data_IF_101297122533
#
_entry.id   IF_101297122533
#
_cell.length_a   1.000
_cell.length_b   1.000
_cell.length_c   1.000
_cell.angle_alpha   90.00
_cell.angle_beta   90.00
_cell.angle_gamma   90.00
#
_symmetry.space_group_name_H-M   'P 1'
#
loop_
_entity.id
_entity.type
_entity.pdbx_description
1 polymer ?
#
# COMPACT_ATOMS: atom_id res chain seq x y z
N UNK A 1 0.91 6.68 -16.67
CA UNK A 1 0.64 5.34 -15.49
C UNK A 1 0.56 6.37 -14.36
N UNK A 2 -0.52 6.55 -13.94
CA UNK A 2 -0.91 7.81 -12.90
C UNK A 2 0.11 7.59 -11.62
N UNK A 3 0.43 6.48 -11.35
CA UNK A 3 1.50 6.03 -10.53
C UNK A 3 2.59 5.25 -10.49
N UNK A 4 3.37 5.50 -11.84
CA UNK A 4 4.53 4.68 -12.32
C UNK A 4 5.44 6.03 -12.55
N UNK A 5 5.46 6.95 -12.63
CA UNK A 5 6.40 7.84 -12.40
C UNK A 5 7.04 8.41 -11.06
N UNK A 6 7.64 9.25 -10.82
CA UNK A 6 8.17 9.18 -9.28
C UNK A 6 7.26 10.22 -9.06
N UNK A 7 6.33 9.52 -8.40
CA UNK A 7 5.05 10.12 -7.80
C UNK A 7 5.31 10.93 -6.21
N UNK A 8 6.52 10.52 -5.52
CA UNK A 8 7.09 10.87 -4.50
C UNK A 8 7.49 12.64 -4.95
N UNK A 9 8.09 12.45 -6.13
CA UNK A 9 8.59 13.40 -6.76
C UNK A 9 8.02 14.46 -7.11
N UNK A 10 6.90 14.72 -8.01
CA UNK A 10 5.37 15.19 -8.27
C UNK A 10 4.79 15.65 -7.04
N UNK A 11 4.29 14.70 -6.07
CA UNK A 11 3.76 15.18 -4.92
C UNK A 11 4.66 16.21 -4.02
N UNK A 12 5.70 16.39 -3.95
CA UNK A 12 6.71 16.87 -3.25
C UNK A 12 6.42 18.68 -3.83
N UNK A 13 6.69 18.69 -5.49
CA UNK A 13 6.85 19.62 -6.01
C UNK A 13 5.47 19.93 -6.09
N UNK A 14 4.20 18.91 -6.30
CA UNK A 14 2.81 20.05 -6.05
C UNK A 14 2.28 20.47 -4.89
N UNK A 15 3.11 20.27 -3.84
CA UNK A 15 3.24 20.58 -2.48
C UNK A 15 3.96 22.31 -2.02
N UNK A 16 4.44 22.03 -3.21
CA UNK A 16 5.28 23.62 -3.38
C UNK A 16 6.78 23.29 -2.24
N UNK A 17 7.67 21.86 -2.18
CA UNK A 17 8.40 22.13 -1.80
C UNK A 17 9.92 22.17 -2.74
N UNK A 18 10.74 22.85 -2.72
CA UNK A 18 11.80 23.45 -3.39
C UNK A 18 12.02 22.45 -4.23
N UNK A 19 12.93 22.54 -5.46
CA UNK A 19 13.46 21.64 -6.69
C UNK A 19 14.30 20.86 -6.01
N UNK A 20 14.93 21.59 -4.92
CA UNK A 20 16.30 20.75 -4.12
C UNK A 20 16.12 19.85 -3.42
N UNK A 21 14.72 19.68 -3.20
CA UNK A 21 13.96 18.49 -1.82
C UNK A 21 14.13 17.43 -3.14
N UNK A 22 14.94 16.24 -3.17
CA UNK A 22 14.60 15.42 -3.41
C UNK A 22 13.38 14.30 -3.22
N UNK A 23 13.03 13.35 -4.37
CA UNK A 23 11.83 12.77 -4.41
C UNK A 23 11.71 11.26 -4.84
N UNK A 24 11.93 9.49 -4.38
CA UNK A 24 12.12 8.49 -4.91
C UNK A 24 10.58 7.69 -4.53
N UNK A 25 10.08 7.17 -5.48
CA UNK A 25 8.98 6.44 -5.32
C UNK A 25 9.71 4.95 -5.36
N UNK A 26 9.27 3.65 -4.12
CA UNK A 26 9.47 2.73 -4.28
C UNK A 26 8.37 1.54 -4.37
N UNK A 27 9.01 0.60 -4.75
CA UNK A 27 7.75 -1.00 -4.82
C UNK A 27 8.11 -1.81 -4.17
N UNK A 28 7.64 -2.47 -2.83
CA UNK A 28 7.70 -3.17 -2.19
C UNK A 28 6.19 -3.98 -1.89
N UNK A 29 5.40 -4.06 -3.32
CA UNK A 29 4.14 -4.16 -2.73
C UNK A 29 3.16 -3.91 -1.70
N UNK A 30 2.38 -4.62 -1.27
CA UNK A 30 1.75 -4.37 0.31
C UNK A 30 2.56 -3.83 1.34
N UNK A 31 3.79 -3.97 1.20
CA UNK A 31 4.53 -3.00 2.30
C UNK A 31 5.16 -1.56 2.11
N UNK A 32 4.86 -1.52 1.00
CA UNK A 32 5.56 -0.08 0.28
C UNK A 32 5.94 0.84 1.40
N UNK A 33 4.24 1.49 1.62
CA UNK A 33 4.00 2.69 2.11
C UNK A 33 4.95 2.80 3.80
N UNK A 34 4.93 1.09 4.29
CA UNK A 34 5.72 0.85 5.40
C UNK A 34 7.78 0.81 5.52
N UNK A 35 7.88 0.29 3.95
CA UNK A 35 9.64 -0.08 3.29
C UNK A 35 9.59 1.94 3.26
N UNK A 36 8.53 2.70 3.01
CA UNK A 36 9.28 4.29 2.93
C UNK A 36 9.50 4.92 4.10
N UNK A 37 8.55 4.59 5.06
CA UNK A 37 9.09 4.96 6.48
C UNK A 37 10.36 4.27 6.99
N UNK A 38 10.49 2.77 6.97
CA UNK A 38 11.87 2.27 7.20
C UNK A 38 12.89 3.01 6.87
N UNK A 39 12.79 3.00 5.27
CA UNK A 39 13.97 3.83 4.52
C UNK A 39 14.74 5.37 4.94
N UNK A 40 13.71 6.06 5.13
CA UNK A 40 13.68 7.35 6.04
C UNK A 40 14.19 6.89 7.51
N UNK A 41 13.67 6.48 8.39
CA UNK A 41 14.32 5.72 9.53
C UNK A 41 16.21 5.62 9.41
N UNK A 42 16.48 5.03 8.60
CA UNK A 42 17.41 4.20 8.37
C UNK A 42 18.54 5.49 7.84
N UNK A 43 17.97 6.23 6.97
CA UNK A 43 18.95 7.34 6.29
C UNK A 43 19.20 8.45 7.44
N UNK A 44 17.81 8.76 8.15
CA UNK A 44 18.78 9.79 9.72
C UNK A 44 19.13 8.57 10.25
N UNK A 45 18.83 7.71 10.97
CA UNK A 45 19.86 7.23 11.44
C UNK A 45 21.50 7.16 11.35
N UNK A 46 21.81 6.71 10.02
CA UNK A 46 22.89 6.87 9.26
C UNK A 46 23.87 8.55 8.72
N UNK A 47 23.33 9.64 9.55
CA UNK A 47 23.20 10.66 9.44
C UNK A 47 23.10 11.15 7.83
N UNK A 48 22.48 10.46 7.18
CA UNK A 48 22.55 10.83 5.36
C UNK A 48 21.39 11.66 5.49
N UNK A 49 20.40 11.76 6.11
CA UNK A 49 19.48 13.00 5.96
C UNK A 49 18.89 13.75 7.62
N UNK A 50 18.90 14.92 7.54
CA UNK A 50 18.49 15.41 9.09
C UNK A 50 16.97 15.00 9.37
N UNK A 51 15.92 15.48 7.57
CA UNK A 51 14.31 15.16 7.78
C UNK A 51 14.41 14.75 6.28
N UNK A 52 13.13 13.76 6.62
CA UNK A 52 12.53 12.70 5.07
C UNK A 52 11.12 12.77 5.65
N UNK A 53 10.61 13.05 4.32
CA UNK A 53 9.06 12.79 4.36
C UNK A 53 8.56 11.17 3.55
N UNK A 54 7.96 10.61 3.94
CA UNK A 54 8.00 8.75 4.01
C UNK A 54 6.38 8.69 4.21
N UNK A 55 5.81 8.01 3.31
CA UNK A 55 4.73 7.70 3.26
C UNK A 55 4.05 6.72 2.34
N UNK A 56 2.90 6.22 1.64
CA UNK A 56 2.43 5.66 0.10
C UNK A 56 1.02 5.91 0.00
N UNK A 57 0.72 6.11 -1.45
CA UNK A 57 -0.24 6.44 -1.74
C UNK A 57 -0.39 5.68 -3.12
N UNK A 58 -2.22 4.88 -3.30
CA UNK A 58 -2.47 4.16 -3.99
C UNK A 58 -3.62 4.97 -5.11
N UNK A 59 -4.05 4.12 -5.60
CA UNK A 59 -5.33 4.35 -6.53
C UNK A 59 -5.67 2.94 -7.16
N UNK A 60 -6.53 2.46 -6.72
CA UNK A 60 -7.03 0.82 -7.32
C UNK A 60 -7.43 1.11 -8.35
N UNK A 61 -8.57 2.07 -8.37
CA UNK A 61 -9.80 2.58 -9.14
C UNK A 61 -9.42 2.83 -10.64
N UNK A 62 -7.96 3.82 -10.39
CA UNK A 62 -7.45 4.31 -11.15
C UNK A 62 -6.54 3.22 -12.38
N UNK A 63 -5.77 2.65 -11.18
CA UNK A 63 -4.97 1.20 -11.80
C UNK A 63 -5.28 0.29 -11.21
N UNK A 64 -5.21 -1.05 -12.00
CA UNK A 64 -6.19 -2.02 -11.34
C UNK A 64 -4.33 -2.88 -10.97
N UNK A 65 -4.57 -3.97 -9.73
CA UNK A 65 -3.60 -4.98 -9.29
C UNK A 65 -2.33 -5.11 -10.34
N UNK A 66 -2.91 -5.48 -11.24
CA UNK A 66 -1.79 -6.10 -12.44
C UNK A 66 -0.79 -5.22 -13.32
N UNK A 67 -1.70 -4.26 -13.00
CA UNK A 67 -1.20 -2.62 -13.92
C UNK A 67 -2.68 -2.58 -15.14
N UNK A 68 -1.87 -2.22 -16.31
CA UNK A 68 -2.50 -1.87 -17.30
C UNK A 68 -2.06 -3.57 -18.36
N UNK A 69 -1.33 -3.49 -18.17
CA UNK A 69 -0.13 -4.83 -18.77
C UNK A 69 0.09 -5.99 -17.96
N UNK A 70 -0.42 -6.89 -17.81
CA UNK A 70 0.14 -8.53 -17.20
C UNK A 70 1.23 -9.06 -18.30
N UNK A 71 2.08 -8.88 -18.11
CA UNK A 71 3.23 -9.92 -19.00
C UNK A 71 4.04 -10.77 -18.19
N UNK A 72 3.70 -11.89 -17.76
CA UNK A 72 4.63 -12.88 -16.83
C UNK A 72 5.81 -13.05 -17.55
N UNK A 73 6.67 -13.92 -17.38
CA UNK A 73 8.30 -14.00 -17.95
C UNK A 73 7.51 -15.55 -18.32
N UNK A 74 7.77 -16.06 -19.61
CA UNK A 74 7.17 -17.40 -19.83
C UNK A 74 7.77 -18.52 -18.79
N UNK A 75 9.29 -18.01 -19.01
CA UNK A 75 9.87 -19.50 -18.01
C UNK A 75 9.37 -19.79 -16.91
N UNK A 76 9.05 -18.42 -15.57
CA UNK A 76 8.38 -18.69 -14.83
C UNK A 76 7.07 -19.46 -14.61
N UNK A 77 6.74 -18.72 -15.51
CA UNK A 77 5.10 -19.75 -15.93
C UNK A 77 5.18 -21.23 -15.82
N UNK A 78 6.29 -21.47 -16.32
CA UNK A 78 6.35 -22.82 -16.25
C UNK A 78 7.13 -23.64 -15.67
N UNK A 79 7.90 -22.84 -14.86
CA UNK A 79 8.92 -23.37 -13.91
C UNK A 79 8.94 -23.61 -12.07
N UNK A 80 8.35 -22.23 -12.05
CA UNK A 80 7.76 -21.76 -10.53
C UNK A 80 6.22 -20.50 -10.84
N UNK A 81 5.22 -21.65 -11.69
CA UNK A 81 3.84 -20.57 -11.17
C UNK A 81 3.38 -19.95 -10.57
N UNK A 82 3.20 -20.46 -9.34
CA UNK A 82 3.38 -20.05 -7.92
C UNK A 82 3.64 -18.29 -7.49
N UNK A 83 4.90 -17.91 -8.31
CA UNK A 83 5.37 -16.69 -8.15
C UNK A 83 3.95 -16.15 -8.61
N UNK A 84 2.97 -15.72 -9.38
CA UNK A 84 2.32 -15.50 -10.01
C UNK A 84 0.33 -16.11 -9.53
N UNK A 85 0.44 -16.63 -8.61
CA UNK A 85 -0.31 -17.18 -7.69
C UNK A 85 -1.44 -15.74 -7.77
N UNK A 86 -2.82 -15.85 -7.41
CA UNK A 86 -3.56 -14.73 -6.87
C UNK A 86 -3.44 -14.78 -5.26
N UNK A 87 -3.66 -13.41 -4.91
CA UNK A 87 -3.45 -13.41 -3.61
C UNK A 87 -4.79 -14.24 -2.29
N UNK A 88 -6.09 -14.19 -3.02
CA UNK A 88 -6.92 -15.14 -2.56
C UNK A 88 -6.87 -16.49 -2.51
N UNK A 89 -6.06 -17.13 -3.47
CA UNK A 89 -5.42 -18.56 -3.60
C UNK A 89 -4.37 -19.15 -2.86
N UNK A 90 -3.46 -17.67 -2.09
CA UNK A 90 -2.27 -17.91 -1.29
C UNK A 90 -3.42 -18.17 -0.01
N UNK A 91 -4.25 -17.33 0.33
CA UNK A 91 -5.13 -17.54 1.85
C UNK A 91 -5.89 -19.02 1.51
N UNK A 92 -6.60 -19.47 0.75
CA UNK A 92 -6.60 -20.56 0.65
C UNK A 92 -5.57 -21.75 0.94
N UNK A 93 -4.73 -21.69 0.75
CA UNK A 93 -3.10 -22.11 0.92
C UNK A 93 -2.84 -22.12 2.43
N UNK A 94 -3.50 -21.13 3.30
CA UNK A 94 -3.19 -20.87 4.80
C UNK A 94 -4.29 -21.92 5.53
N UNK A 95 -5.91 -21.68 4.60
CA UNK A 95 -6.79 -22.49 5.38
C UNK A 95 -6.42 -23.69 5.10
N UNK A 96 -5.38 -24.53 3.73
CA UNK A 96 -5.34 -25.80 3.86
C UNK A 96 -4.14 -26.63 4.89
N UNK A 97 -3.31 -25.25 5.43
CA UNK A 97 -2.41 -25.57 6.05
C UNK A 97 -2.95 -25.59 7.47
N UNK A 98 -3.36 -24.66 7.90
CA UNK A 98 -3.83 -24.54 9.15
C UNK A 98 -5.05 -24.56 9.77
N UNK A 99 -5.75 -24.85 8.85
CA UNK A 99 -7.54 -25.74 9.12
C UNK A 99 -8.62 -24.10 9.53
N UNK A 100 -7.94 -23.20 8.85
CA UNK A 100 -8.93 -21.56 9.77
C UNK A 100 -10.28 -21.79 9.20
N UNK A 101 -11.36 -22.41 10.03
CA UNK A 101 -12.57 -22.63 9.49
C UNK A 101 -13.34 -21.20 8.84
N UNK A 102 -14.26 -21.61 8.19
CA UNK A 102 -15.20 -20.38 7.86
C UNK A 102 -15.70 -19.34 8.38
N UNK A 103 -16.22 -20.29 9.12
CA UNK A 103 -16.96 -19.38 11.04
C UNK A 103 -16.29 -18.42 11.31
N UNK A 104 -14.68 -19.06 12.02
CA UNK A 104 -13.44 -18.18 12.35
C UNK A 104 -13.36 -16.76 11.39
N UNK A 105 -12.89 -16.97 10.30
CA UNK A 105 -12.87 -16.26 8.92
C UNK A 105 -13.94 -15.19 9.25
N UNK A 106 -15.36 -15.38 9.51
CA UNK A 106 -16.43 -14.37 9.07
C UNK A 106 -16.60 -13.54 10.84
N UNK A 107 -16.19 -14.41 11.61
CA UNK A 107 -15.91 -13.93 13.07
C UNK A 107 -14.63 -12.77 12.90
N UNK A 108 -13.48 -13.34 12.30
CA UNK A 108 -12.78 -11.79 12.37
C UNK A 108 -13.08 -10.95 11.77
N UNK A 109 -13.44 -11.10 10.34
CA UNK A 109 -14.16 -9.88 9.49
C UNK A 109 -15.31 -9.04 10.09
N UNK A 110 -16.21 -9.91 10.54
CA UNK A 110 -17.02 -8.81 11.39
C UNK A 110 -16.52 -8.18 12.98
N UNK A 111 -15.85 -8.90 13.80
CA UNK A 111 -14.85 -8.01 14.13
C UNK A 111 -14.80 -6.69 13.95
N UNK A 112 -13.90 -6.89 12.87
CA UNK A 112 -13.14 -5.71 12.38
C UNK A 112 -14.25 -4.67 11.88
N UNK A 113 -15.15 -5.28 11.39
CA UNK A 113 -16.03 -4.32 10.50
C UNK A 113 -16.95 -3.39 11.95
N UNK A 114 -17.18 -4.13 13.24
CA UNK A 114 -17.56 -3.77 14.32
C UNK A 114 -16.16 -2.53 15.40
N UNK A 115 -15.12 -3.25 15.09
CA UNK A 115 -14.03 -1.94 15.95
C UNK A 115 -14.18 -0.67 14.92
N UNK A 116 -14.27 -1.25 14.11
CA UNK A 116 -13.92 0.14 12.75
C UNK A 116 -14.73 0.92 12.94
N UNK A 117 -16.17 0.94 12.81
CA UNK A 117 -17.88 1.69 13.17
C UNK A 117 -17.47 2.52 14.60
N UNK A 118 -17.63 1.58 15.63
CA UNK A 118 -16.84 2.10 16.85
C UNK A 118 -15.94 2.98 16.71
N UNK A 119 -14.50 2.63 16.25
CA UNK A 119 -13.83 4.16 16.56
C UNK A 119 -13.90 4.97 15.64
N UNK A 120 -15.02 5.10 14.58
CA UNK A 120 -15.10 6.24 14.11
C UNK A 120 -16.41 7.04 14.68
N UNK A 121 -17.88 6.41 15.28
CA UNK A 121 -18.50 7.34 16.09
C UNK A 121 -18.15 7.48 17.21
N UNK A 122 -16.75 6.83 17.80
CA UNK A 122 -16.07 7.46 18.82
C UNK A 122 -14.66 8.59 18.67
N UNK A 123 -15.19 9.11 17.41
CA UNK A 123 -14.11 10.12 16.95
C UNK A 123 -12.68 9.52 16.76
N UNK A 124 -12.24 8.71 16.79
CA UNK A 124 -10.63 8.13 16.79
C UNK A 124 -9.63 8.10 15.89
N UNK A 125 -10.91 8.76 14.68
CA UNK A 125 -9.87 9.15 13.74
C UNK A 125 -9.61 10.35 13.15
N UNK A 126 -10.49 11.15 14.17
CA UNK A 126 -10.46 12.94 14.00
C UNK A 126 -9.08 13.45 13.69
N UNK A 127 -8.08 12.73 14.16
CA UNK A 127 -6.96 13.97 14.21
C UNK A 127 -5.35 13.14 13.11
N UNK A 128 -6.24 11.91 12.79
CA UNK A 128 -5.51 11.28 11.64
C UNK A 128 -5.77 11.23 10.58
N UNK A 129 -7.60 11.47 10.02
CA UNK A 129 -8.03 11.63 8.68
C UNK A 129 -7.87 13.46 8.47
N UNK A 130 -6.88 13.45 7.11
CA UNK A 130 -6.95 14.50 6.31
C UNK A 130 -8.15 14.62 5.54
N UNK A 131 -9.55 15.90 5.59
CA UNK A 131 -10.71 15.70 4.53
C UNK A 131 -10.28 16.21 3.19
N UNK A 132 -10.33 15.28 2.36
CA UNK A 132 -10.07 15.89 1.12
C UNK A 132 -11.68 16.55 0.02
N UNK A 133 -11.46 18.11 -0.35
CA UNK A 133 -12.33 18.75 -1.24
C UNK A 133 -12.66 17.96 -2.53
N UNK A 134 -13.31 17.24 -2.74
CA UNK A 134 -13.80 16.90 -4.05
C UNK A 134 -14.58 17.90 -5.13
N UNK A 135 -14.47 18.21 -5.87
CA UNK A 135 -15.43 18.80 -7.03
C UNK A 135 -15.98 17.71 -7.81
N UNK A 136 -17.55 17.42 -7.68
CA UNK A 136 -17.95 16.52 -8.72
C UNK A 136 -18.02 18.03 -9.59
N UNK A 137 -17.75 16.97 -10.94
CA UNK A 137 -18.42 17.60 -12.67
C UNK A 137 -19.68 16.86 -12.83
#
# INVERSE_FOLDING_TARGET
>A
AESGMNMARIAALRAGLPDSVPGVTINRFCSSGLQAIAMAAERIRSGGAEIMLAGGSESMSLLPMSGNKFAPNPWLVDHIPQIYMGMGLTAEQLYQKYKISREEQDQFSYRSHKNALEAQAAGKFDEEIVPLEIKTT
#
